data_IF_334035188772
#
_entry.id   IF_334035188772
#
_cell.length_a   1.000
_cell.length_b   1.000
_cell.length_c   1.000
_cell.angle_alpha   90.00
_cell.angle_beta   90.00
_cell.angle_gamma   90.00
#
_symmetry.space_group_name_H-M   'P 1'
#
loop_
_entity.id
_entity.type
_entity.pdbx_description
1 polymer ?
#
# COMPACT_ATOMS: atom_id res chain seq x y z
N UNK A 1 73.83 -29.64 -45.59
CA UNK A 1 73.96 -28.21 -45.21
C UNK A 1 73.37 -27.18 -46.30
N UNK A 2 72.59 -26.63 -45.82
CA UNK A 2 71.71 -25.58 -46.61
C UNK A 2 71.22 -24.85 -45.18
N UNK A 3 71.48 -23.36 -45.26
CA UNK A 3 71.24 -22.53 -43.84
C UNK A 3 70.14 -22.22 -43.29
N UNK A 4 69.24 -22.20 -42.62
CA UNK A 4 67.91 -21.49 -42.39
C UNK A 4 68.43 -20.25 -42.17
N UNK A 5 67.36 -19.59 -43.08
CA UNK A 5 67.84 -18.18 -42.78
C UNK A 5 67.11 -17.49 -41.64
N UNK A 6 67.70 -16.29 -41.13
CA UNK A 6 66.95 -15.46 -40.14
C UNK A 6 66.42 -14.81 -40.13
N UNK A 7 64.43 -15.26 -39.86
CA UNK A 7 63.64 -14.06 -40.10
C UNK A 7 63.73 -13.04 -38.94
N UNK A 8 63.89 -11.79 -39.76
CA UNK A 8 64.06 -10.48 -38.94
C UNK A 8 62.58 -10.52 -38.38
N UNK A 9 62.49 -10.60 -37.04
CA UNK A 9 61.45 -9.92 -36.32
C UNK A 9 60.79 -8.29 -36.72
N UNK A 10 59.72 -8.32 -37.14
CA UNK A 10 59.25 -6.75 -37.88
C UNK A 10 59.26 -5.93 -36.30
N UNK A 11 60.32 -4.65 -37.01
CA UNK A 11 60.43 -3.85 -35.19
C UNK A 11 58.79 -3.54 -35.33
N UNK A 12 57.22 -3.28 -36.06
CA UNK A 12 56.04 -2.98 -36.14
C UNK A 12 55.42 -4.14 -34.59
N UNK A 13 56.02 -5.57 -34.88
CA UNK A 13 55.27 -6.46 -34.28
C UNK A 13 56.17 -6.21 -32.61
N UNK A 14 57.15 -5.58 -32.60
CA UNK A 14 58.09 -5.33 -31.45
C UNK A 14 57.20 -4.23 -30.72
N UNK A 15 57.04 -2.97 -31.90
CA UNK A 15 56.71 -1.96 -30.92
C UNK A 15 54.66 -1.71 -30.36
N UNK A 16 53.96 -3.24 -31.13
CA UNK A 16 52.57 -3.43 -30.79
C UNK A 16 52.71 -4.03 -29.58
N UNK A 17 53.48 -5.06 -29.67
CA UNK A 17 53.74 -5.75 -28.53
C UNK A 17 54.15 -5.13 -26.93
N UNK A 18 55.32 -4.09 -27.21
CA UNK A 18 55.27 -3.13 -26.23
C UNK A 18 54.23 -2.41 -25.99
N UNK A 19 53.39 -2.04 -26.44
CA UNK A 19 52.07 -0.99 -26.12
C UNK A 19 50.79 -1.72 -25.40
N UNK A 20 51.04 -3.36 -25.28
CA UNK A 20 50.56 -4.12 -24.97
C UNK A 20 51.59 -4.77 -23.19
N UNK A 21 52.61 -4.10 -23.18
CA UNK A 21 52.96 -4.79 -21.84
C UNK A 21 52.99 -3.25 -20.68
N UNK A 22 52.29 -2.16 -21.35
CA UNK A 22 52.11 -0.94 -20.69
C UNK A 22 50.78 -0.76 -20.04
N UNK A 23 49.72 -2.03 -20.32
CA UNK A 23 48.36 -2.34 -20.23
C UNK A 23 48.13 -2.48 -18.73
N UNK A 24 49.08 -3.15 -17.68
CA UNK A 24 49.02 -3.69 -16.64
C UNK A 24 49.58 -2.39 -15.41
N UNK A 25 49.41 -1.51 -14.94
CA UNK A 25 49.55 -0.19 -14.34
C UNK A 25 48.76 -0.22 -13.50
N UNK A 26 48.86 -0.25 -12.03
CA UNK A 26 48.38 0.28 -10.96
C UNK A 26 47.69 1.57 -11.40
N UNK A 27 46.19 1.74 -10.48
CA UNK A 27 45.87 3.14 -10.73
C UNK A 27 47.09 4.27 -10.56
N UNK A 28 46.99 5.54 -11.62
CA UNK A 28 48.29 6.52 -10.93
C UNK A 28 47.49 7.58 -11.34
N UNK A 29 48.02 8.64 -10.30
CA UNK A 29 47.05 9.82 -10.13
C UNK A 29 47.74 10.66 -11.39
N UNK A 30 47.23 10.30 -12.73
CA UNK A 30 46.89 11.38 -13.17
C UNK A 30 46.34 12.04 -13.90
N UNK A 31 46.04 13.04 -14.80
CA UNK A 31 45.15 13.81 -14.60
C UNK A 31 44.48 13.05 -16.06
N UNK A 32 45.23 12.20 -16.68
CA UNK A 32 44.26 11.15 -18.22
C UNK A 32 43.53 10.02 -17.11
N UNK A 33 44.03 9.71 -16.05
CA UNK A 33 43.49 8.26 -15.22
C UNK A 33 42.37 9.12 -14.77
N UNK A 34 42.36 10.15 -13.78
CA UNK A 34 41.39 10.53 -13.38
C UNK A 34 39.87 10.99 -14.02
N UNK A 35 40.24 11.14 -15.31
CA UNK A 35 39.59 11.48 -16.20
C UNK A 35 38.78 10.14 -16.69
N UNK A 36 39.54 9.24 -17.10
CA UNK A 36 39.09 7.86 -17.36
C UNK A 36 38.37 7.11 -16.44
N UNK A 37 38.54 7.19 -15.30
CA UNK A 37 37.95 7.03 -13.70
C UNK A 37 36.57 7.98 -13.53
N UNK A 38 36.78 9.36 -13.66
CA UNK A 38 35.41 9.44 -13.60
C UNK A 38 34.56 9.48 -14.77
N UNK A 39 34.87 9.32 -16.17
CA UNK A 39 33.66 9.18 -17.09
C UNK A 39 33.56 7.21 -16.99
N UNK A 40 34.02 6.50 -16.34
CA UNK A 40 33.64 5.39 -16.69
C UNK A 40 32.90 4.76 -14.91
N UNK A 41 33.19 5.44 -13.75
CA UNK A 41 32.51 5.95 -12.49
C UNK A 41 31.14 6.25 -13.14
N UNK A 42 31.04 7.63 -13.74
CA UNK A 42 29.88 8.54 -14.08
C UNK A 42 28.71 7.50 -14.44
N UNK A 43 29.20 7.02 -16.16
CA UNK A 43 28.24 6.10 -16.55
C UNK A 43 27.92 4.55 -16.52
N UNK A 44 28.84 3.96 -15.97
CA UNK A 44 28.91 2.65 -15.87
C UNK A 44 28.34 1.84 -14.46
N UNK A 45 28.74 3.07 -13.26
CA UNK A 45 28.13 2.65 -12.00
C UNK A 45 27.03 3.90 -11.75
N UNK A 46 27.42 5.27 -11.47
CA UNK A 46 26.75 5.90 -10.75
C UNK A 46 25.44 5.98 -11.75
N UNK A 47 25.23 6.63 -13.06
CA UNK A 47 24.27 6.62 -13.86
C UNK A 47 23.08 5.25 -13.77
N UNK A 48 23.80 4.12 -13.78
CA UNK A 48 23.35 2.74 -14.02
C UNK A 48 22.54 2.40 -12.57
N UNK A 49 23.48 2.96 -11.50
CA UNK A 49 23.15 2.57 -10.56
C UNK A 49 21.33 3.64 -9.78
N UNK A 50 21.50 4.82 -10.56
CA UNK A 50 20.44 5.92 -9.81
C UNK A 50 19.28 5.00 -10.87
N UNK A 51 19.45 4.53 -12.17
CA UNK A 51 18.57 4.07 -12.84
C UNK A 51 17.33 2.81 -11.86
N UNK A 52 18.33 1.86 -11.57
CA UNK A 52 17.96 1.19 -10.75
C UNK A 52 17.16 1.06 -9.53
N UNK A 53 17.73 2.09 -8.92
CA UNK A 53 17.28 2.36 -7.65
C UNK A 53 15.88 3.23 -8.47
N UNK A 54 15.46 4.28 -9.49
CA UNK A 54 14.15 4.84 -10.02
C UNK A 54 13.17 3.46 -10.01
N UNK A 55 13.97 2.44 -10.88
CA UNK A 55 12.83 1.89 -11.33
C UNK A 55 12.11 0.60 -9.93
N UNK A 56 13.66 0.21 -8.82
CA UNK A 56 12.90 -0.34 -7.98
C UNK A 56 11.81 0.48 -6.71
N UNK A 57 12.02 2.04 -6.66
CA UNK A 57 11.00 2.94 -6.21
C UNK A 57 9.96 2.55 -6.85
N UNK A 58 9.78 2.86 -8.27
CA UNK A 58 8.52 2.55 -9.23
C UNK A 58 7.89 1.39 -9.40
N UNK A 59 8.55 0.41 -9.13
CA UNK A 59 7.73 -1.14 -8.81
C UNK A 59 7.64 -1.39 -7.22
N UNK A 60 7.78 -0.25 -6.66
CA UNK A 60 7.03 -0.19 -5.46
C UNK A 60 6.06 0.23 -5.05
N UNK A 61 5.81 1.19 -5.81
CA UNK A 61 4.74 2.02 -5.98
C UNK A 61 3.63 1.77 -6.79
N UNK A 62 4.03 0.46 -6.91
CA UNK A 62 2.55 -0.42 -8.16
C UNK A 62 2.34 -1.53 -7.59
N UNK A 63 3.26 -1.78 -6.46
CA UNK A 63 2.84 -3.13 -5.46
C UNK A 63 2.26 -2.45 -4.25
N UNK A 64 2.63 -1.48 -3.32
CA UNK A 64 2.48 -1.38 -2.60
C UNK A 64 1.00 -0.95 -2.23
N UNK A 65 0.35 -1.88 -1.46
CA UNK A 65 -1.02 -1.16 -0.95
C UNK A 65 -1.36 -0.54 0.18
N UNK A 66 -1.30 0.95 -0.46
CA UNK A 66 -1.80 1.88 0.80
C UNK A 66 -2.94 1.93 1.41
N UNK A 67 -3.20 2.02 2.54
CA UNK A 67 -4.39 2.08 3.43
C UNK A 67 -4.95 3.65 3.82
N UNK A 68 -5.61 4.32 2.39
CA UNK A 68 -6.18 5.53 1.89
C UNK A 68 -6.67 5.88 3.58
N UNK A 69 -7.34 5.39 4.44
CA UNK A 69 -8.15 5.71 5.36
C UNK A 69 -7.50 6.24 6.27
N UNK A 70 -5.96 6.21 6.69
CA UNK A 70 -5.25 6.79 7.43
C UNK A 70 -4.34 7.86 6.55
N UNK A 71 -3.78 8.65 6.75
CA UNK A 71 -2.56 9.69 6.50
C UNK A 71 -1.71 8.39 5.65
N UNK A 72 -1.31 8.52 4.66
CA UNK A 72 0.11 7.95 4.31
C UNK A 72 0.86 8.41 4.85
N UNK A 73 2.28 7.36 4.74
CA UNK A 73 3.82 7.70 4.78
C UNK A 73 4.29 8.39 4.21
N UNK A 74 4.94 9.27 3.96
CA UNK A 74 5.82 10.43 3.08
C UNK A 74 6.40 9.59 2.14
N UNK A 75 7.18 8.48 2.31
CA UNK A 75 8.19 7.55 2.20
C UNK A 75 7.34 6.08 2.32
N UNK A 76 7.75 5.16 1.26
CA UNK A 76 7.51 4.25 1.04
C UNK A 76 8.44 2.84 1.75
N UNK A 77 8.73 3.26 3.03
CA UNK A 77 10.24 2.57 3.62
C UNK A 77 9.85 1.34 4.18
N UNK A 78 10.86 0.40 3.65
CA UNK A 78 10.68 -1.39 4.26
C UNK A 78 10.17 -1.79 5.39
N UNK A 79 10.08 -2.79 5.56
CA UNK A 79 10.20 -3.14 7.37
C UNK A 79 11.43 -3.21 7.39
N UNK A 80 11.91 -2.92 9.32
CA UNK A 80 13.07 -2.54 9.47
C UNK A 80 13.38 -4.43 9.49
N UNK A 81 14.99 -4.61 9.17
CA UNK A 81 15.17 -5.96 9.28
C UNK A 81 15.88 -6.14 10.77
N UNK A 82 15.04 -6.88 11.46
CA UNK A 82 15.08 -7.29 12.73
C UNK A 82 16.70 -7.87 13.12
N UNK A 83 16.83 -9.23 12.36
CA UNK A 83 17.87 -9.87 12.43
C UNK A 83 19.57 -9.39 11.91
N UNK A 84 20.30 -9.02 12.08
CA UNK A 84 21.72 -8.98 12.04
C UNK A 84 21.98 -9.95 11.74
N UNK A 85 21.62 -10.64 10.84
CA UNK A 85 22.20 -12.02 10.03
C UNK A 85 22.59 -11.88 9.12
N UNK A 86 23.80 -12.01 8.44
CA UNK A 86 24.38 -11.94 7.55
C UNK A 86 23.71 -13.41 6.22
N UNK A 87 23.07 -13.52 6.56
CA UNK A 87 21.69 -14.45 5.82
C UNK A 87 21.85 -13.96 4.36
N UNK A 88 22.02 -14.55 3.23
CA UNK A 88 21.22 -13.67 2.09
C UNK A 88 19.96 -13.54 2.28
N UNK A 89 19.41 -11.82 2.73
CA UNK A 89 18.44 -10.99 2.15
C UNK A 89 17.77 -11.74 1.34
N UNK A 90 16.47 -11.55 0.81
CA UNK A 90 15.57 -12.12 0.30
C UNK A 90 16.09 -11.62 -0.93
N UNK A 91 16.57 -12.65 -2.38
CA UNK A 91 17.67 -12.15 -3.37
C UNK A 91 17.21 -10.47 -3.82
N UNK A 92 17.98 -9.25 -4.02
CA UNK A 92 16.95 -8.68 -4.70
C UNK A 92 17.78 -7.75 -5.53
N UNK A 93 18.29 -8.79 -6.38
CA UNK A 93 19.56 -8.52 -7.41
C UNK A 93 19.74 -6.88 -7.45
N UNK A 94 18.68 -6.28 -8.41
CA UNK A 94 18.72 -4.38 -8.26
C UNK A 94 19.84 -3.87 -7.66
N UNK A 95 18.95 -4.00 -6.17
CA UNK A 95 19.44 -3.49 -4.79
C UNK A 95 21.06 -4.10 -4.81
N UNK A 96 21.64 -5.28 -5.06
CA UNK A 96 22.80 -5.77 -4.62
C UNK A 96 23.92 -5.64 -5.63
N UNK A 97 23.13 -5.59 -7.02
CA UNK A 97 24.20 -4.52 -8.17
C UNK A 97 24.56 -3.50 -7.58
N UNK A 98 23.86 -2.10 -7.02
CA UNK A 98 24.09 -1.04 -6.43
C UNK A 98 24.76 -0.84 -5.67
N UNK A 99 24.98 -2.17 -4.67
CA UNK A 99 26.09 -2.23 -3.71
C UNK A 99 27.02 -2.80 -4.61
N UNK A 100 27.26 -3.42 -5.44
CA UNK A 100 28.20 -4.16 -6.01
C UNK A 100 29.05 -2.61 -6.97
N UNK A 101 28.47 -2.24 -7.38
CA UNK A 101 28.87 -0.93 -8.22
C UNK A 101 29.39 0.39 -7.28
N UNK A 102 28.85 0.51 -6.11
CA UNK A 102 29.24 1.15 -5.24
C UNK A 102 30.77 1.42 -4.84
N UNK A 103 31.26 -0.13 -4.41
CA UNK A 103 32.27 -1.14 -3.84
C UNK A 103 33.33 -1.28 -5.00
N UNK A 104 32.38 -1.03 -6.25
CA UNK A 104 34.06 -1.14 -7.21
C UNK A 104 33.94 0.64 -7.57
N UNK A 105 33.22 1.59 -7.47
CA UNK A 105 34.39 2.88 -7.51
C UNK A 105 35.51 2.99 -6.24
N UNK A 106 34.68 2.45 -4.91
CA UNK A 106 35.85 2.94 -3.18
C UNK A 106 36.70 2.27 -3.92
N UNK A 107 36.84 0.63 -4.18
CA UNK A 107 37.99 -0.25 -4.14
C UNK A 107 38.79 0.01 -5.26
N UNK A 108 38.08 0.72 -6.84
CA UNK A 108 38.72 0.67 -8.04
C UNK A 108 39.15 2.09 -8.67
N UNK A 109 38.81 3.19 -8.05
CA UNK A 109 38.54 4.57 -8.58
C UNK A 109 38.74 5.62 -7.51
N UNK A 110 39.73 5.33 -6.90
CA UNK A 110 40.48 5.93 -5.46
C UNK A 110 40.41 7.63 -5.87
N UNK A 111 40.62 7.66 -6.96
CA UNK A 111 41.04 9.31 -7.59
C UNK A 111 39.87 9.38 -8.36
N UNK A 112 38.38 9.21 -8.51
CA UNK A 112 37.28 9.44 -9.03
C UNK A 112 36.46 11.05 -7.29
N UNK A 113 35.91 11.26 -8.35
CA UNK A 113 35.51 12.61 -7.65
C UNK A 113 33.45 11.76 -6.96
N UNK A 114 33.73 11.07 -7.94
CA UNK A 114 32.43 10.51 -7.34
C UNK A 114 32.34 9.27 -5.97
N UNK A 115 33.20 9.45 -5.33
CA UNK A 115 33.75 8.74 -4.39
C UNK A 115 32.29 9.04 -2.86
N UNK A 116 32.35 10.06 -2.59
CA UNK A 116 30.75 10.52 -1.74
C UNK A 116 29.74 9.81 -2.97
N UNK A 117 29.41 10.10 -3.81
CA UNK A 117 28.41 9.41 -4.95
C UNK A 117 28.09 7.74 -4.42
N UNK A 118 29.56 6.94 -4.44
CA UNK A 118 29.63 5.94 -4.18
C UNK A 118 28.97 5.24 -2.78
N UNK A 119 29.13 5.77 -1.87
CA UNK A 119 28.79 5.78 -0.31
C UNK A 119 27.35 6.04 -0.03
N UNK A 120 27.02 7.52 -1.24
CA UNK A 120 25.78 7.27 -1.10
C UNK A 120 24.66 6.48 -1.20
N UNK A 121 24.71 5.80 -2.93
CA UNK A 121 24.43 4.08 -3.18
C UNK A 121 24.57 4.10 -1.88
N UNK A 122 25.78 3.27 -1.63
CA UNK A 122 25.78 2.09 0.02
C UNK A 122 24.32 2.12 0.25
N UNK A 123 24.59 3.62 1.14
CA UNK A 123 23.29 3.95 2.08
C UNK A 123 22.19 3.69 1.64
N UNK A 124 21.75 3.87 0.65
CA UNK A 124 20.44 3.98 -0.07
C UNK A 124 20.39 2.39 -0.60
N UNK A 125 20.97 1.62 -0.92
CA UNK A 125 20.88 0.27 -1.26
C UNK A 125 20.58 -0.45 0.04
N UNK A 126 21.47 0.05 1.27
CA UNK A 126 20.82 -0.83 2.06
C UNK A 126 20.04 -0.32 3.11
N UNK A 127 19.28 0.81 2.91
CA UNK A 127 17.90 1.23 2.97
C UNK A 127 17.30 0.73 3.06
N UNK A 128 17.38 0.48 1.45
CA UNK A 128 16.12 -0.01 0.56
C UNK A 128 15.72 -1.91 0.84
N UNK A 129 16.90 -2.25 1.54
CA UNK A 129 17.07 -3.66 2.03
C UNK A 129 16.55 -4.02 3.69
N UNK A 130 16.06 -2.52 3.92
CA UNK A 130 15.55 -2.50 5.47
C UNK A 130 16.45 -2.50 6.58
N UNK A 131 17.93 -2.56 6.22
CA UNK A 131 19.69 -2.33 6.60
C UNK A 131 19.79 -1.55 7.71
N UNK A 132 18.58 -0.48 8.26
CA UNK A 132 18.82 0.88 8.55
C UNK A 132 20.19 1.20 9.35
N UNK A 133 20.65 0.11 10.17
CA UNK A 133 21.80 0.52 10.69
C UNK A 133 23.26 0.57 10.20
N UNK A 134 22.69 -0.04 9.36
CA UNK A 134 24.32 -0.29 7.93
C UNK A 134 24.31 1.02 7.39
N UNK A 135 22.93 1.44 6.77
CA UNK A 135 22.69 2.82 5.51
C UNK A 135 23.31 3.41 6.65
N UNK A 136 23.05 3.97 8.08
CA UNK A 136 23.05 5.56 8.59
C UNK A 136 24.87 5.44 9.18
N UNK A 137 25.48 4.43 9.00
CA UNK A 137 26.51 4.73 8.75
C UNK A 137 27.28 4.78 7.89
N UNK A 138 26.77 4.54 6.53
CA UNK A 138 27.31 4.97 5.46
C UNK A 138 26.94 6.59 5.07
N UNK A 139 25.58 6.75 5.74
CA UNK A 139 25.53 8.13 5.54
C UNK A 139 26.08 9.30 6.90
N UNK A 140 26.81 8.14 7.98
CA UNK A 140 27.44 9.27 8.85
C UNK A 140 28.99 9.65 8.17
N UNK A 141 29.05 8.51 7.80
CA UNK A 141 30.51 8.60 7.05
C UNK A 141 30.81 9.81 5.83
N UNK A 142 29.41 9.60 5.41
CA UNK A 142 29.46 10.29 4.11
C UNK A 142 29.36 12.32 4.47
N UNK A 143 28.73 12.07 5.68
CA UNK A 143 28.73 13.63 6.33
C UNK A 143 29.19 13.98 7.07
N UNK A 144 30.32 13.44 7.63
CA UNK A 144 31.26 13.79 8.20
C UNK A 144 32.44 14.60 7.33
N UNK A 145 33.02 13.20 6.03
CA UNK A 145 33.69 13.22 5.38
C UNK A 145 33.73 14.45 4.27
N UNK A 146 32.32 14.45 3.53
CA UNK A 146 32.27 15.80 2.77
C UNK A 146 31.60 16.75 3.32
N UNK A 147 31.52 17.55 4.57
CA UNK A 147 31.08 18.50 4.91
C UNK A 147 30.76 19.49 4.49
N UNK A 148 32.22 20.24 3.64
CA UNK A 148 32.44 21.20 3.00
C UNK A 148 31.14 21.64 1.67
N UNK A 149 31.06 19.89 1.18
CA UNK A 149 30.51 19.81 -0.05
C UNK A 149 28.49 20.07 0.86
N UNK A 150 28.18 21.21 0.99
CA UNK A 150 26.98 21.84 1.32
C UNK A 150 25.67 20.93 0.99
N UNK A 151 25.16 20.34 -0.54
CA UNK A 151 25.34 19.56 -0.81
C UNK A 151 24.63 17.98 -0.78
N UNK A 152 25.93 17.30 -0.60
CA UNK A 152 25.95 15.79 -0.35
C UNK A 152 25.95 15.38 1.06
N UNK A 153 26.19 17.00 1.79
CA UNK A 153 26.08 16.69 3.57
C UNK A 153 24.90 17.10 4.11
N UNK A 154 23.66 17.42 3.53
CA UNK A 154 22.32 17.44 3.79
C UNK A 154 21.94 16.44 2.95
N UNK A 155 22.30 15.67 2.02
CA UNK A 155 21.71 14.71 0.88
C UNK A 155 21.78 13.63 2.38
N UNK A 156 23.04 13.29 2.87
CA UNK A 156 23.52 12.26 3.85
C UNK A 156 22.68 12.40 4.87
N UNK A 157 23.17 13.69 5.63
CA UNK A 157 22.07 13.79 6.81
C UNK A 157 20.97 13.88 6.62
N UNK A 158 20.09 13.75 5.86
CA UNK A 158 18.50 13.65 5.16
C UNK A 158 18.41 12.10 5.33
N UNK A 159 19.11 11.32 4.63
CA UNK A 159 18.62 9.78 4.89
C UNK A 159 19.34 9.13 6.10
N UNK A 160 20.36 9.93 6.82
CA UNK A 160 20.61 9.08 8.32
C UNK A 160 19.80 9.50 8.96
N UNK A 161 18.83 10.45 8.91
CA UNK A 161 17.89 10.74 9.45
C UNK A 161 16.99 9.72 9.51
N UNK A 162 16.60 9.71 8.05
CA UNK A 162 15.17 8.59 7.89
C UNK A 162 15.96 7.43 8.76
N UNK A 163 17.07 6.62 8.04
CA UNK A 163 17.57 5.49 8.85
C UNK A 163 17.40 5.40 10.41
N UNK A 164 17.35 6.47 10.83
CA UNK A 164 17.23 6.52 12.20
C UNK A 164 15.75 6.62 12.84
N UNK A 165 14.57 7.58 12.06
CA UNK A 165 13.47 7.08 12.12
C UNK A 165 13.05 5.83 12.19
N UNK A 166 13.42 5.21 10.72
CA UNK A 166 12.72 3.74 10.89
C UNK A 166 13.37 2.55 12.38
N UNK A 167 14.57 3.00 12.76
CA UNK A 167 15.11 2.21 13.95
C UNK A 167 14.40 2.84 15.37
N UNK A 168 13.81 3.92 15.16
CA UNK A 168 12.57 4.74 16.19
C UNK A 168 13.28 5.56 17.15
N UNK A 169 14.49 5.73 16.52
CA UNK A 169 15.46 6.66 17.02
C UNK A 169 15.12 8.13 17.29
N UNK A 170 13.80 8.48 17.17
CA UNK A 170 12.97 9.84 17.15
C UNK A 170 13.50 11.14 17.01
N UNK A 171 14.37 10.96 18.81
CA UNK A 171 15.01 12.21 19.33
C UNK A 171 16.16 12.32 18.79
N UNK A 172 17.07 11.55 18.10
CA UNK A 172 18.34 11.44 17.23
C UNK A 172 18.23 12.03 16.36
N UNK A 173 17.03 11.21 15.16
CA UNK A 173 16.92 11.81 14.27
C UNK A 173 16.28 13.53 13.99
N UNK A 174 15.36 13.94 15.16
CA UNK A 174 15.02 15.23 14.58
C UNK A 174 16.42 16.01 14.95
N UNK A 175 17.49 15.77 15.80
CA UNK A 175 18.70 16.48 16.25
C UNK A 175 19.29 16.42 14.85
N UNK A 176 19.18 15.39 13.95
CA UNK A 176 19.72 15.74 12.73
C UNK A 176 19.14 16.29 12.16
N UNK A 177 18.32 16.38 11.64
CA UNK A 177 17.50 17.39 10.47
C UNK A 177 17.70 18.39 11.28
N UNK A 178 17.49 19.08 12.61
CA UNK A 178 17.65 20.22 12.43
C UNK A 178 18.89 20.66 12.41
N UNK A 179 20.10 19.58 12.39
CA UNK A 179 21.53 19.93 11.66
C UNK A 179 21.37 20.12 10.24
N UNK A 180 20.65 18.98 9.68
CA UNK A 180 20.88 19.46 8.32
C UNK A 180 20.01 20.69 7.66
N UNK A 181 18.75 21.42 7.94
CA UNK A 181 17.86 22.77 7.91
C UNK A 181 19.08 23.61 8.00
N UNK A 182 19.86 23.81 9.07
CA UNK A 182 20.93 24.37 9.19
C UNK A 182 21.34 24.88 7.81
N UNK A 183 22.02 23.22 7.76
CA UNK A 183 22.70 23.32 6.35
C UNK A 183 22.53 24.08 5.30
N UNK A 184 21.22 23.27 5.12
CA UNK A 184 20.37 24.06 3.90
C UNK A 184 20.10 25.19 4.00
N UNK A 185 19.70 25.95 5.13
CA UNK A 185 19.86 27.94 5.12
C UNK A 185 20.92 28.10 4.62
N UNK A 186 22.24 27.77 4.49
CA UNK A 186 23.33 28.21 4.21
C UNK A 186 23.66 28.20 2.81
N UNK A 187 23.48 26.15 2.66
CA UNK A 187 22.76 26.43 0.96
C UNK A 187 22.26 27.35 0.32
N UNK A 188 21.25 28.31 0.66
CA UNK A 188 19.96 28.89 0.39
C UNK A 188 20.03 28.27 -1.14
N UNK A 189 19.21 27.02 -1.03
CA UNK A 189 18.46 26.78 -1.53
C UNK A 189 17.49 25.72 -1.31
N UNK A 190 16.35 25.37 -1.86
CA UNK A 190 15.48 24.32 -0.97
C UNK A 190 15.95 23.23 -1.87
N UNK A 191 15.87 21.71 -1.07
CA UNK A 191 16.04 20.18 -1.75
C UNK A 191 14.82 19.59 -1.00
N UNK A 192 14.33 19.03 -2.08
CA UNK A 192 12.94 18.96 -2.10
C UNK A 192 12.58 17.61 -1.23
N UNK A 193 13.48 16.47 -0.77
CA UNK A 193 13.75 15.41 -0.24
C UNK A 193 13.95 15.67 1.38
N UNK A 194 15.04 16.77 1.72
CA UNK A 194 14.93 17.01 2.81
C UNK A 194 14.05 17.87 3.46
N UNK A 195 13.23 18.92 3.25
CA UNK A 195 12.00 19.18 2.91
C UNK A 195 10.95 18.13 3.96
N UNK A 196 10.86 17.40 2.82
CA UNK A 196 9.98 16.15 3.14
C UNK A 196 9.79 14.97 4.00
N UNK A 197 11.23 15.02 3.98
CA UNK A 197 11.53 14.38 5.80
C UNK A 197 11.68 14.99 6.68
N UNK A 198 11.69 16.11 6.73
CA UNK A 198 11.29 17.19 7.96
C UNK A 198 9.83 16.93 8.26
N UNK A 199 9.29 17.07 6.88
CA UNK A 199 7.81 17.27 7.50
C UNK A 199 7.27 15.68 7.74
N UNK A 200 7.70 14.47 7.35
CA UNK A 200 7.27 13.84 7.79
C UNK A 200 7.42 13.17 9.45
N UNK A 201 8.55 13.85 10.31
CA UNK A 201 9.06 14.39 11.27
C UNK A 201 7.97 14.74 12.23
N UNK A 202 7.97 16.09 11.45
CA UNK A 202 6.73 17.05 12.12
C UNK A 202 5.23 16.50 12.21
N UNK A 203 5.24 15.07 11.15
CA UNK A 203 4.03 14.59 11.21
C UNK A 203 3.69 13.64 12.30
N UNK A 204 4.69 13.16 12.34
CA UNK A 204 5.01 12.25 13.80
C UNK A 204 4.63 12.32 15.07
N UNK A 205 5.54 14.13 14.76
CA UNK A 205 4.94 15.11 16.11
C UNK A 205 3.62 15.81 16.36
N UNK A 206 2.63 15.35 15.18
CA UNK A 206 1.83 15.59 15.47
C UNK A 206 1.42 17.39 14.76
N UNK A 207 2.33 18.03 14.39
CA UNK A 207 2.86 19.02 14.09
C UNK A 207 2.33 19.23 12.48
N UNK A 208 0.85 19.19 12.30
CA UNK A 208 0.51 19.12 10.83
C UNK A 208 0.64 20.66 10.56
N UNK A 209 0.53 21.51 10.82
CA UNK A 209 0.67 23.27 10.13
C UNK A 209 1.80 23.20 9.98
N UNK A 210 3.44 22.21 10.29
CA UNK A 210 4.64 22.97 9.87
C UNK A 210 4.78 21.87 9.01
N UNK A 211 4.36 20.73 8.51
CA UNK A 211 4.18 19.93 7.89
C UNK A 211 3.69 20.12 6.80
N UNK A 212 2.88 20.82 6.86
CA UNK A 212 2.39 21.41 5.81
C UNK A 212 2.97 22.53 4.67
N UNK A 213 3.51 23.56 5.59
CA UNK A 213 4.46 24.18 4.94
C UNK A 213 5.78 23.95 4.15
N UNK A 214 6.55 22.54 5.05
CA UNK A 214 7.42 22.11 4.44
C UNK A 214 7.00 21.51 3.08
N UNK A 215 5.76 20.46 3.00
CA UNK A 215 5.27 19.63 1.94
C UNK A 215 4.87 20.37 0.81
N UNK A 216 4.45 21.71 0.78
CA UNK A 216 4.11 22.46 0.07
C UNK A 216 5.67 23.13 -0.64
N UNK A 217 6.63 23.20 0.31
CA UNK A 217 8.01 23.90 -0.74
C UNK A 217 8.68 22.70 -0.91
N UNK A 218 8.31 21.28 -0.43
CA UNK A 218 9.19 20.24 -0.82
C UNK A 218 8.60 20.10 -2.66
N UNK A 219 7.05 20.01 -2.95
CA UNK A 219 6.32 19.71 -3.75
C UNK A 219 6.62 21.02 -5.06
N UNK A 220 6.81 21.88 -4.55
CA UNK A 220 7.42 22.78 -5.97
C UNK A 220 8.81 22.82 -6.16
N UNK A 221 9.56 22.44 -5.79
CA UNK A 221 10.60 21.79 -5.88
C UNK A 221 11.35 20.65 -6.42
N UNK A 222 10.29 19.79 -6.46
CA UNK A 222 10.80 18.10 -6.71
C UNK A 222 10.67 18.25 -7.84
N UNK A 223 11.50 17.14 -8.54
CA UNK A 223 12.11 16.91 -10.03
C UNK A 223 11.03 15.86 -10.05
N UNK A 224 11.25 14.66 -9.11
CA UNK A 224 10.84 13.13 -9.69
C UNK A 224 9.24 13.71 -8.98
N UNK A 225 8.48 12.87 -10.15
CA UNK A 225 7.23 12.90 -10.71
C UNK A 225 5.95 12.44 -9.57
N UNK A 226 6.51 11.12 -9.09
CA UNK A 226 6.08 10.18 -8.35
C UNK A 226 5.61 10.46 -7.16
N UNK A 227 7.26 10.71 -6.48
CA UNK A 227 7.28 11.72 -5.05
C UNK A 227 6.55 12.61 -5.30
N UNK A 228 6.44 13.54 -5.74
CA UNK A 228 5.36 14.90 -6.06
C UNK A 228 4.26 14.68 -5.84
N UNK A 229 3.31 13.74 -6.93
CA UNK A 229 2.10 13.30 -6.52
C UNK A 229 1.96 12.47 -4.62
N UNK A 230 2.80 11.81 -4.36
CA UNK A 230 2.30 10.82 -3.66
C UNK A 230 2.43 12.66 -2.25
N UNK A 231 3.93 13.00 -2.37
CA UNK A 231 3.12 14.36 -1.28
C UNK A 231 1.83 15.32 -1.59
N UNK A 232 1.55 15.33 -2.50
CA UNK A 232 0.68 16.25 -3.37
C UNK A 232 -0.48 15.72 -2.20
N UNK A 233 -0.81 14.23 -2.65
CA UNK A 233 -2.15 13.47 -1.84
C UNK A 233 -2.10 13.40 -0.34
N UNK A 234 -0.29 13.36 0.62
CA UNK A 234 -0.50 13.62 2.01
C UNK A 234 -0.44 15.26 1.98
N UNK A 235 -0.75 16.25 1.49
CA UNK A 235 -0.50 17.49 1.65
C UNK A 235 -1.99 17.70 1.98
N UNK A 236 -2.46 17.14 1.13
CA UNK A 236 -4.41 17.50 0.66
C UNK A 236 -4.89 16.50 2.20
N UNK A 237 -4.29 15.52 2.20
CA UNK A 237 -4.68 14.28 3.62
C UNK A 237 -4.31 15.20 5.34
N UNK A 238 -3.59 16.29 5.08
CA UNK A 238 -2.79 17.03 6.08
C UNK A 238 -3.91 17.89 5.91
N UNK A 239 -4.08 18.89 5.26
CA UNK A 239 -5.40 20.17 4.80
C UNK A 239 -6.86 19.65 5.63
N UNK A 240 -6.88 18.44 5.20
CA UNK A 240 -8.44 17.83 5.52
C UNK A 240 -8.55 17.86 6.74
N UNK A 241 -7.61 16.99 7.77
CA UNK A 241 -7.24 16.87 9.05
C UNK A 241 -7.21 18.41 9.73
N UNK A 242 -6.78 19.21 9.45
CA UNK A 242 -6.63 21.20 9.82
C UNK A 242 -7.96 21.40 9.36
N UNK A 243 -8.90 20.92 8.61
CA UNK A 243 -10.16 21.92 8.08
C UNK A 243 -9.96 22.99 7.19
N UNK A 244 -8.93 22.92 6.69
CA UNK A 244 -8.40 23.62 5.32
C UNK A 244 -9.18 22.77 3.97
N UNK A 245 -10.36 22.71 3.71
CA UNK A 245 -11.25 21.87 2.83
C UNK A 245 -11.15 22.32 1.25
N UNK A 246 -10.93 23.30 1.14
CA UNK A 246 -10.82 24.04 0.19
C UNK A 246 -9.26 23.57 -0.50
N UNK A 247 -8.39 23.98 0.02
CA UNK A 247 -6.98 23.62 -0.08
C UNK A 247 -6.97 21.99 -0.84
N UNK A 248 -7.35 21.16 0.54
CA UNK A 248 -7.73 19.86 0.59
C UNK A 248 -7.86 19.53 -1.23
N UNK A 249 -9.10 20.16 -1.53
CA UNK A 249 -9.92 19.39 -2.55
C UNK A 249 -9.50 20.44 -3.94
N UNK A 250 -8.68 21.09 -3.54
CA UNK A 250 -7.76 21.48 -4.98
C UNK A 250 -5.87 20.60 -4.85
N UNK A 251 -5.50 20.27 -3.86
CA UNK A 251 -4.75 19.50 -3.90
C UNK A 251 -5.04 17.52 -4.37
N UNK A 252 -5.95 17.11 -3.76
CA UNK A 252 -6.82 15.84 -4.44
C UNK A 252 -7.08 15.93 -5.91
N UNK A 253 -7.67 17.42 -6.37
CA UNK A 253 -7.62 17.58 -7.74
C UNK A 253 -6.50 17.36 -8.92
N UNK A 254 -5.19 17.96 -8.15
CA UNK A 254 -4.15 18.11 -8.49
C UNK A 254 -3.58 16.24 -8.98
N UNK A 255 -3.82 15.67 -7.81
CA UNK A 255 -3.46 14.20 -7.78
C UNK A 255 -4.23 13.16 -8.98
N UNK A 256 -5.76 13.91 -9.04
CA UNK A 256 -6.42 12.75 -9.79
C UNK A 256 -6.23 13.43 -11.25
N UNK A 257 -5.64 14.55 -11.19
CA UNK A 257 -5.37 15.00 -12.73
C UNK A 257 -4.07 14.68 -13.38
N UNK A 258 -3.01 13.78 -12.90
CA UNK A 258 -1.90 13.51 -12.77
C UNK A 258 -1.92 12.28 -13.22
N UNK A 259 -0.43 11.84 -13.83
CA UNK A 259 -0.15 10.31 -13.23
C UNK A 259 0.64 9.54 -12.18
N UNK A 260 -0.84 9.60 -11.17
CA UNK A 260 -0.75 8.70 -9.97
C UNK A 260 -1.20 7.57 -10.34
N UNK A 261 -0.66 6.50 -9.31
CA UNK A 261 -1.23 5.02 -9.54
C UNK A 261 -2.82 5.38 -9.24
N UNK A 262 -3.09 4.08 -9.67
CA UNK A 262 -4.60 4.08 -10.01
C UNK A 262 -5.06 4.54 -8.79
N UNK A 263 -4.79 3.57 -7.50
CA UNK A 263 -5.57 3.32 -6.37
C UNK A 263 -5.43 4.87 -5.90
N UNK A 264 -4.22 5.45 -5.98
CA UNK A 264 -3.96 6.99 -5.63
C UNK A 264 -4.72 7.85 -6.24
N UNK A 265 -5.17 7.95 -7.75
CA UNK A 265 -5.90 8.33 -8.73
C UNK A 265 -7.35 8.32 -7.73
N UNK A 266 -8.01 7.05 -7.58
CA UNK A 266 -9.07 6.46 -7.21
C UNK A 266 -9.54 6.98 -6.11
N UNK A 267 -8.67 7.02 -4.97
CA UNK A 267 -8.89 7.75 -3.72
C UNK A 267 -8.72 9.07 -3.33
N UNK A 268 -8.17 9.70 -4.74
CA UNK A 268 -7.86 11.04 -4.89
C UNK A 268 -8.90 11.96 -5.58
N UNK A 269 -10.28 11.06 -6.03
CA UNK A 269 -11.39 11.23 -6.62
C UNK A 269 -12.20 11.51 -5.90
N UNK A 270 -12.69 10.38 -4.79
CA UNK A 270 -13.32 10.00 -3.79
C UNK A 270 -13.21 11.01 -2.64
N UNK A 271 -12.06 11.65 -2.22
CA UNK A 271 -11.65 12.14 -1.01
C UNK A 271 -12.69 13.63 -1.58
N UNK A 272 -11.85 14.00 -3.30
CA UNK A 272 -12.44 15.37 -3.92
C UNK A 272 -14.17 15.07 -4.04
N UNK A 273 -14.52 14.20 -4.58
CA UNK A 273 -15.92 14.22 -4.38
C UNK A 273 -17.05 14.54 -3.05
N UNK A 274 -16.30 13.90 -2.09
CA UNK A 274 -16.44 14.14 -0.68
C UNK A 274 -16.58 15.57 0.24
N UNK A 275 -15.25 16.42 -0.31
CA UNK A 275 -14.96 17.31 0.49
C UNK A 275 -15.66 18.30 -0.78
N UNK A 276 -16.09 18.65 -2.18
CA UNK A 276 -17.03 19.51 -2.62
C UNK A 276 -18.08 19.58 -2.17
N UNK A 277 -18.75 18.26 -1.66
CA UNK A 277 -20.28 18.76 -0.64
C UNK A 277 -20.32 19.51 0.36
N UNK A 278 -19.26 19.17 0.64
CA UNK A 278 -19.12 20.13 2.48
C UNK A 278 -18.32 21.72 2.41
N UNK A 279 -18.06 22.08 0.92
CA UNK A 279 -17.46 23.10 0.63
C UNK A 279 -18.22 23.82 -0.50
N UNK A 280 -19.30 23.40 -1.54
CA UNK A 280 -20.26 23.90 -2.15
C UNK A 280 -21.80 23.99 -1.10
N UNK A 281 -21.99 25.24 -0.57
CA UNK A 281 -23.49 25.09 0.01
C UNK A 281 -24.36 24.52 -0.83
N UNK A 282 -24.56 23.93 -1.76
CA UNK A 282 -25.32 23.31 -2.60
C UNK A 282 -25.21 22.05 -2.93
N UNK A 283 -26.37 21.52 -2.97
CA UNK A 283 -26.49 19.54 -2.63
C UNK A 283 -25.84 19.43 -3.86
N UNK A 284 -24.74 18.76 -3.92
CA UNK A 284 -24.37 17.80 -5.06
C UNK A 284 -25.06 16.70 -5.17
N UNK A 285 -25.47 15.72 -5.94
CA UNK A 285 -26.16 14.54 -6.14
C UNK A 285 -24.47 13.45 -6.12
N UNK A 286 -24.12 13.27 -4.74
CA UNK A 286 -22.60 12.40 -4.66
C UNK A 286 -22.91 11.40 -4.75
N UNK A 287 -23.58 10.37 -4.97
CA UNK A 287 -24.12 9.43 -5.36
C UNK A 287 -24.27 9.26 -6.89
N UNK A 288 -24.34 10.09 -7.59
CA UNK A 288 -24.32 10.38 -9.49
C UNK A 288 -22.84 10.12 -9.69
N UNK A 289 -22.65 11.08 -8.85
CA UNK A 289 -20.57 11.65 -8.90
C UNK A 289 -19.52 10.11 -8.47
N UNK A 290 -20.25 9.45 -7.90
CA UNK A 290 -19.42 8.26 -7.19
C UNK A 290 -19.74 7.13 -8.28
N UNK A 291 -21.11 7.08 -8.75
CA UNK A 291 -21.82 6.28 -10.08
C UNK A 291 -21.27 6.06 -11.08
N UNK A 292 -20.95 7.64 -11.48
CA UNK A 292 -20.25 7.51 -12.85
C UNK A 292 -18.62 7.27 -13.16
N UNK A 293 -18.11 6.83 -11.62
CA UNK A 293 -17.27 6.11 -11.79
C UNK A 293 -17.33 4.69 -12.05
N UNK A 294 -18.24 4.33 -12.15
CA UNK A 294 -18.42 2.94 -12.54
C UNK A 294 -18.46 3.12 -14.32
N UNK A 295 -18.43 3.94 -14.62
CA UNK A 295 -18.56 4.09 -16.38
C UNK A 295 -16.83 4.00 -17.00
N UNK A 296 -16.07 4.45 -16.39
CA UNK A 296 -14.53 3.80 -16.57
C UNK A 296 -14.03 2.82 -16.62
N UNK A 297 -13.91 1.81 -17.39
CA UNK A 297 -13.62 0.69 -17.40
C UNK A 297 -12.38 0.13 -16.72
N UNK A 298 -11.45 1.53 -16.65
CA UNK A 298 -10.14 1.18 -15.36
C UNK A 298 -10.54 1.27 -14.04
N UNK A 299 -11.78 1.36 -13.80
CA UNK A 299 -12.11 1.10 -12.47
C UNK A 299 -12.67 0.03 -12.19
N UNK A 300 -12.68 -0.83 -13.01
CA UNK A 300 -13.13 -2.13 -12.89
C UNK A 300 -12.79 -2.99 -11.52
N UNK A 301 -11.63 -3.24 -11.37
CA UNK A 301 -11.15 -3.81 -9.62
C UNK A 301 -11.21 -3.32 -8.94
N UNK A 302 -12.26 -1.79 -8.72
CA UNK A 302 -12.56 -1.12 -7.85
C UNK A 302 -13.61 -0.78 -8.07
N UNK A 303 -14.88 -1.84 -8.19
CA UNK A 303 -16.65 -1.31 -8.53
C UNK A 303 -16.25 -1.85 -7.54
N UNK A 304 -16.35 -2.80 -6.43
CA UNK A 304 -16.76 -2.97 -4.97
C UNK A 304 -16.86 -1.53 -3.87
N UNK A 305 -15.35 -1.03 -3.54
CA UNK A 305 -15.27 -0.27 -3.34
C UNK A 305 -16.05 1.01 -3.28
N UNK A 306 -16.73 1.27 -4.84
CA UNK A 306 -17.35 2.18 -5.44
C UNK A 306 -18.29 1.88 -4.59
N UNK A 307 -19.31 0.97 -4.70
CA UNK A 307 -20.66 0.40 -4.23
C UNK A 307 -20.42 0.98 -2.85
N UNK A 308 -19.34 0.47 -1.65
CA UNK A 308 -19.07 0.13 -0.45
C UNK A 308 -19.25 2.06 -0.43
N UNK A 309 -18.39 2.77 -0.90
CA UNK A 309 -18.73 4.51 -0.84
C UNK A 309 -19.70 5.22 -0.97
N UNK A 310 -20.55 4.66 -1.87
CA UNK A 310 -21.76 5.01 -2.03
C UNK A 310 -22.88 4.31 -0.90
N UNK A 311 -22.79 3.35 -0.11
CA UNK A 311 -23.35 2.63 0.91
C UNK A 311 -23.13 3.70 2.02
N UNK A 312 -21.89 4.11 1.96
CA UNK A 312 -21.31 4.91 3.02
C UNK A 312 -22.17 6.50 3.44
N UNK A 313 -22.31 6.96 2.05
CA UNK A 313 -22.84 8.22 1.51
C UNK A 313 -24.45 8.04 2.39
N UNK A 314 -24.85 6.67 1.19
CA UNK A 314 -26.40 7.24 1.79
C UNK A 314 -26.50 6.70 3.43
N UNK A 315 -26.04 6.26 3.85
CA UNK A 315 -25.38 5.30 5.45
C UNK A 315 -25.65 6.96 5.97
N UNK A 316 -24.90 7.78 5.74
CA UNK A 316 -24.62 9.67 6.55
C UNK A 316 -25.92 10.44 6.30
N UNK A 317 -26.35 9.76 4.98
CA UNK A 317 -28.12 10.41 4.89
C UNK A 317 -29.11 9.97 5.20
N UNK A 318 -29.22 8.86 6.06
CA UNK A 318 -29.98 8.18 6.95
C UNK A 318 -30.80 7.36 6.26
N UNK A 319 -30.62 7.31 4.58
CA UNK A 319 -31.03 6.48 3.53
C UNK A 319 -30.72 5.01 3.76
N UNK A 320 -31.01 4.19 5.34
CA UNK A 320 -30.48 2.94 5.20
C UNK A 320 -30.49 1.99 4.10
N UNK A 321 -31.74 1.88 3.72
CA UNK A 321 -32.23 0.72 2.53
C UNK A 321 -31.18 1.00 1.28
N UNK A 322 -31.38 2.14 1.09
CA UNK A 322 -30.55 2.38 -0.17
C UNK A 322 -28.83 2.45 0.31
N UNK A 323 -28.23 2.51 1.51
CA UNK A 323 -26.94 1.84 1.92
C UNK A 323 -26.98 0.51 1.92
N UNK A 324 -27.67 -0.18 2.45
CA UNK A 324 -28.18 -1.48 2.25
C UNK A 324 -27.63 -2.23 1.08
N UNK A 325 -28.65 -1.75 0.28
CA UNK A 325 -28.74 -2.45 -1.43
C UNK A 325 -27.31 -2.09 -1.63
N UNK A 326 -26.55 -0.85 -1.38
CA UNK A 326 -25.40 0.06 -2.33
C UNK A 326 -24.16 -1.92 -1.73
N UNK A 327 -23.86 -1.80 -0.70
CA UNK A 327 -23.12 -2.90 0.48
C UNK A 327 -23.36 -3.78 -0.41
N UNK A 328 -24.65 -4.53 -0.68
CA UNK A 328 -24.85 -5.79 -1.13
C UNK A 328 -24.40 -5.98 -2.65
N UNK A 329 -24.53 -4.77 -3.29
CA UNK A 329 -23.64 -4.30 -4.37
C UNK A 329 -21.98 -4.55 -4.14
N UNK A 330 -21.50 -4.04 -3.64
CA UNK A 330 -20.03 -3.81 -3.04
C UNK A 330 -19.82 -5.42 -2.55
N UNK A 331 -20.37 -6.25 -1.81
CA UNK A 331 -20.09 -7.91 -1.90
C UNK A 331 -20.12 -8.52 -2.98
N UNK A 332 -21.21 -8.20 -4.01
CA UNK A 332 -21.30 -8.86 -4.99
C UNK A 332 -20.02 -8.54 -6.04
N UNK A 333 -19.82 -7.45 -6.29
CA UNK A 333 -18.25 -7.09 -7.04
C UNK A 333 -16.80 -7.12 -6.14
N UNK A 334 -17.08 -7.71 -4.90
CA UNK A 334 -15.82 -8.25 -4.08
C UNK A 334 -15.04 -9.82 -4.41
N UNK A 335 -15.13 -10.03 -5.47
CA UNK A 335 -14.06 -11.11 -5.89
C UNK A 335 -13.26 -11.57 -5.66
N UNK A 336 -11.94 -10.52 -5.53
CA UNK A 336 -11.01 -10.86 -5.14
C UNK A 336 -10.62 -9.97 -4.10
N UNK A 337 -11.13 -9.39 -3.38
CA UNK A 337 -10.73 -8.21 -2.51
C UNK A 337 -11.51 -8.08 -1.34
N UNK A 338 -10.83 -9.44 -0.31
CA UNK A 338 -11.67 -10.66 0.97
C UNK A 338 -11.87 -9.15 1.93
N UNK A 339 -10.75 -8.01 2.13
CA UNK A 339 -11.02 -7.06 2.96
C UNK A 339 -11.97 -6.39 3.00
N UNK A 340 -12.49 -5.79 1.40
CA UNK A 340 -13.10 -4.74 1.53
C UNK A 340 -14.56 -5.97 1.07
N UNK A 341 -14.78 -7.23 0.93
CA UNK A 341 -15.63 -8.01 1.75
C UNK A 341 -16.25 -7.85 2.76
N UNK A 342 -15.06 -7.88 3.83
CA UNK A 342 -15.48 -7.97 5.05
C UNK A 342 -16.08 -6.77 5.38
N UNK A 343 -15.65 -5.83 5.37
CA UNK A 343 -16.09 -4.14 5.32
C UNK A 343 -17.40 -4.02 4.97
N UNK A 344 -17.69 -4.58 3.98
CA UNK A 344 -18.69 -4.75 3.43
C UNK A 344 -19.64 -5.23 4.39
N UNK A 345 -19.77 -6.71 3.97
CA UNK A 345 -20.12 -7.51 5.34
C UNK A 345 -20.68 -6.46 6.94
N UNK A 346 -19.76 -6.14 7.31
CA UNK A 346 -19.66 -5.39 8.04
C UNK A 346 -20.69 -4.52 8.48
N UNK A 347 -20.65 -3.76 7.90
CA UNK A 347 -21.49 -2.46 7.46
C UNK A 347 -23.09 -3.16 7.27
N UNK A 348 -23.38 -3.96 6.25
CA UNK A 348 -24.82 -4.57 6.45
C UNK A 348 -25.18 -5.03 7.76
N UNK A 349 -24.51 -5.78 8.55
CA UNK A 349 -24.63 -6.63 9.52
C UNK A 349 -24.44 -5.61 11.00
N UNK A 350 -23.98 -4.36 11.11
CA UNK A 350 -24.32 -3.16 11.72
C UNK A 350 -26.23 -2.35 11.26
N UNK A 351 -26.00 -1.70 10.30
CA UNK A 351 -27.01 -1.66 9.66
C UNK A 351 -28.35 -2.56 10.20
N UNK A 352 -28.09 -3.62 10.14
CA UNK A 352 -29.49 -4.18 10.42
C UNK A 352 -29.04 -4.82 12.22
N UNK A 353 -28.51 -4.63 12.61
CA UNK A 353 -28.46 -4.81 14.20
C UNK A 353 -28.91 -3.67 14.95
N UNK A 354 -28.26 -2.19 14.46
CA UNK A 354 -29.21 -0.72 14.60
C UNK A 354 -30.16 0.01 14.22
N UNK A 355 -30.28 0.11 13.49
CA UNK A 355 -31.35 0.32 12.30
C UNK A 355 -32.99 -0.56 12.01
N UNK A 356 -32.19 -1.67 11.26
CA UNK A 356 -33.77 -2.32 10.82
C UNK A 356 -34.28 -3.59 12.14
N UNK A 357 -32.86 -3.77 13.13
CA UNK A 357 -33.38 -4.51 14.05
C UNK A 357 -33.61 -5.58 13.65
N UNK A 358 -33.42 -6.35 12.77
CA UNK A 358 -33.48 -7.69 12.06
C UNK A 358 -32.08 -8.30 12.46
N UNK A 359 -31.72 -9.09 13.54
CA UNK A 359 -31.40 -9.64 14.29
C UNK A 359 -30.68 -10.99 13.64
N UNK A 360 -31.79 -11.21 12.86
CA UNK A 360 -31.40 -12.68 12.23
C UNK A 360 -30.45 -12.42 10.83
N UNK A 361 -30.64 -11.41 10.12
CA UNK A 361 -29.46 -11.14 9.48
C UNK A 361 -28.60 -10.17 9.62
N UNK A 362 -28.64 -9.42 10.69
CA UNK A 362 -27.40 -9.22 11.23
C UNK A 362 -26.72 -10.29 11.48
N UNK A 363 -27.23 -11.23 12.75
CA UNK A 363 -26.41 -12.76 13.01
C UNK A 363 -25.38 -13.07 11.88
N UNK A 364 -26.18 -13.26 10.80
CA UNK A 364 -25.76 -13.93 9.54
C UNK A 364 -24.97 -13.08 8.61
N UNK A 365 -25.12 -11.94 8.67
CA UNK A 365 -23.44 -11.06 8.15
C UNK A 365 -22.18 -10.90 8.57
N UNK A 366 -22.45 -11.16 10.19
CA UNK A 366 -21.63 -10.85 11.17
C UNK A 366 -20.81 -12.01 11.08
N UNK A 367 -21.61 -13.16 11.53
CA UNK A 367 -20.69 -14.76 11.22
C UNK A 367 -20.27 -14.69 10.13
N UNK A 368 -20.26 -14.21 8.57
CA UNK A 368 -19.92 -13.93 7.84
C UNK A 368 -18.37 -12.94 7.57
N UNK A 369 -18.62 -11.53 8.27
CA UNK A 369 -17.76 -11.09 8.68
C UNK A 369 -16.02 -11.82 9.47
N UNK A 370 -16.75 -12.00 10.46
CA UNK A 370 -15.53 -12.91 11.21
C UNK A 370 -14.94 -13.82 10.32
N UNK A 371 -15.44 -14.86 9.73
CA UNK A 371 -14.99 -15.67 8.54
C UNK A 371 -13.78 -15.15 7.71
N UNK A 372 -13.71 -13.88 7.66
CA UNK A 372 -13.18 -13.32 6.36
C UNK A 372 -12.36 -12.57 6.49
N UNK A 373 -12.76 -11.65 8.18
CA UNK A 373 -12.06 -10.67 8.73
C UNK A 373 -10.77 -10.90 8.55
N UNK A 374 -9.41 -9.88 8.60
CA UNK A 374 -8.07 -10.66 9.44
C UNK A 374 -8.06 -10.25 10.68
N UNK A 375 -7.75 -10.84 11.27
CA UNK A 375 -7.06 -11.18 13.28
C UNK A 375 -6.53 -10.06 13.27
N UNK A 376 -6.05 -9.01 12.58
CA UNK A 376 -5.28 -7.91 12.70
C UNK A 376 -5.64 -6.67 13.22
N UNK A 377 -7.04 -6.94 12.41
CA UNK A 377 -8.29 -5.28 12.23
C UNK A 377 -8.54 -5.19 13.63
N UNK A 378 -9.12 -3.78 13.43
CA UNK A 378 -9.19 -2.87 14.89
C UNK A 378 -10.58 -3.08 15.25
N UNK A 379 -10.53 -3.45 16.48
CA UNK A 379 -12.34 -4.20 17.02
C UNK A 379 -12.42 -5.51 17.11
N UNK A 380 -11.58 -6.07 16.18
CA UNK A 380 -12.09 -7.37 15.82
C UNK A 380 -12.76 -8.68 16.74
N UNK A 381 -11.83 -8.23 17.87
CA UNK A 381 -12.63 -8.82 19.03
C UNK A 381 -13.96 -8.77 19.59
N UNK A 382 -14.50 -6.99 19.34
CA UNK A 382 -15.87 -6.84 19.88
C UNK A 382 -17.00 -7.32 18.62
N UNK A 383 -16.43 -7.34 17.20
CA UNK A 383 -17.45 -7.91 16.16
C UNK A 383 -17.36 -9.44 16.07
N UNK A 384 -16.28 -10.25 17.03
CA UNK A 384 -16.87 -11.64 17.37
C UNK A 384 -17.76 -11.80 18.55
N UNK A 385 -17.06 -11.06 19.19
CA UNK A 385 -18.73 -11.14 20.64
C UNK A 385 -20.11 -10.09 20.63
N UNK A 386 -20.43 -9.26 19.35
CA UNK A 386 -21.63 -9.28 19.00
C UNK A 386 -22.06 -10.61 18.08
N UNK A 387 -21.43 -10.88 17.14
CA UNK A 387 -21.61 -12.26 16.70
C UNK A 387 -22.14 -13.30 17.51
N UNK A 388 -21.04 -13.82 18.20
CA UNK A 388 -21.69 -14.77 19.41
C UNK A 388 -23.00 -14.21 20.34
N UNK A 389 -23.10 -13.16 20.46
CA UNK A 389 -24.27 -12.64 21.33
C UNK A 389 -25.12 -12.93 20.55
N UNK A 390 -25.19 -12.18 19.17
CA UNK A 390 -26.28 -12.72 18.22
C UNK A 390 -26.98 -13.75 17.94
N UNK A 391 -26.10 -14.79 18.30
CA UNK A 391 -26.69 -16.19 18.52
C UNK A 391 -27.68 -16.53 19.57
N UNK A 392 -27.68 -16.20 20.58
CA UNK A 392 -28.67 -16.16 21.40
C UNK A 392 -29.85 -15.77 20.92
N UNK A 393 -29.42 -14.35 20.74
CA UNK A 393 -31.11 -13.11 20.19
C UNK A 393 -31.70 -14.11 19.46
N UNK A 394 -31.18 -14.23 17.68
CA UNK A 394 -31.39 -15.24 16.84
C UNK A 394 -32.13 -16.38 17.36
N UNK A 395 -31.64 -17.38 17.86
CA UNK A 395 -32.39 -18.33 18.14
C UNK A 395 -33.17 -18.28 18.99
N UNK A 396 -33.78 -17.27 20.10
CA UNK A 396 -34.81 -16.56 20.66
C UNK A 396 -35.88 -16.06 19.45
N UNK A 397 -35.77 -15.40 19.14
CA UNK A 397 -36.62 -15.02 17.93
C UNK A 397 -36.64 -16.13 17.04
N UNK A 398 -36.22 -16.58 16.59
CA UNK A 398 -36.60 -17.70 15.50
C UNK A 398 -37.24 -19.25 16.34
N UNK A 399 -37.06 -19.41 17.66
CA UNK A 399 -38.30 -20.52 18.43
C UNK A 399 -39.66 -19.46 18.47
N UNK A 400 -39.48 -18.26 19.23
CA UNK A 400 -40.61 -17.87 19.55
C UNK A 400 -41.74 -17.58 17.97
N UNK A 401 -40.86 -17.38 16.88
CA UNK A 401 -41.66 -17.02 15.40
C UNK A 401 -41.99 -18.48 15.26
N UNK A 402 -41.50 -19.58 15.23
CA UNK A 402 -41.95 -20.70 14.93
C UNK A 402 -43.27 -21.35 16.00
N UNK A 403 -42.83 -20.59 17.27
CA UNK A 403 -44.31 -20.82 18.23
C UNK A 403 -45.44 -20.11 18.19
N UNK A 404 -45.42 -18.70 17.42
CA UNK A 404 -46.13 -18.15 17.54
C UNK A 404 -47.14 -18.76 16.16
N UNK A 405 -46.22 -19.01 14.98
CA UNK A 405 -46.84 -19.91 13.69
C UNK A 405 -47.61 -20.95 14.35
N UNK A 406 -47.18 -21.92 15.37
CA UNK A 406 -47.76 -23.43 15.33
C UNK A 406 -49.03 -22.60 16.46
N UNK A 407 -49.35 -21.96 17.88
CA UNK A 407 -50.13 -21.60 18.27
C UNK A 407 -51.17 -20.20 16.94
N UNK A 408 -51.09 -20.05 16.48
CA UNK A 408 -51.87 -19.61 15.08
C UNK A 408 -52.30 -20.40 14.09
N UNK A 409 -51.89 -21.88 13.53
CA UNK A 409 -52.28 -22.73 13.36
C UNK A 409 -52.89 -23.68 13.95
N UNK A 410 -52.86 -23.73 15.39
CA UNK A 410 -53.78 -24.22 16.68
C UNK A 410 -55.47 -23.76 16.73
N UNK A 411 -54.87 -22.63 16.65
CA UNK A 411 -56.60 -21.93 16.87
C UNK A 411 -57.26 -21.85 15.55
N UNK A 412 -56.79 -22.40 14.58
CA UNK A 412 -57.64 -22.31 13.75
C UNK A 412 -58.78 -23.97 13.39
N UNK A 413 -60.33 -23.05 13.44
CA UNK A 413 -61.03 -24.76 12.90
C UNK A 413 -60.47 -25.61 11.95
N UNK A 414 -60.75 -27.31 13.07
CA UNK A 414 -60.21 -28.47 12.31
C UNK A 414 -60.78 -28.55 10.63
N UNK A 415 -61.28 -27.87 10.03
CA UNK A 415 -61.08 -27.74 8.11
C UNK A 415 -59.71 -27.17 7.75
N UNK A 416 -60.05 -26.10 8.53
CA UNK A 416 -58.74 -25.45 8.28
C UNK A 416 -57.44 -25.19 8.50
N UNK A 417 -57.39 -26.04 9.50
CA UNK A 417 -55.81 -26.46 10.49
C UNK A 417 -55.43 -27.63 9.84
N UNK A 418 -56.26 -28.44 8.92
CA UNK A 418 -55.46 -29.34 8.37
C UNK A 418 -55.09 -28.80 6.67
N UNK A 419 -55.26 -28.11 6.43
CA UNK A 419 -54.95 -27.31 5.07
C UNK A 419 -53.84 -26.54 5.35
N UNK A 420 -53.74 -25.58 6.52
CA UNK A 420 -52.51 -24.94 6.56
C UNK A 420 -51.78 -25.98 6.78
N UNK A 421 -51.43 -26.93 8.05
CA UNK A 421 -50.39 -27.65 8.22
C UNK A 421 -50.27 -28.24 6.81
N UNK A 422 -51.14 -28.84 6.31
CA UNK A 422 -50.46 -29.75 4.57
C UNK A 422 -49.66 -28.16 3.94
N UNK A 423 -50.35 -27.27 4.00
CA UNK A 423 -49.30 -25.95 3.18
C UNK A 423 -48.03 -25.82 4.21
N UNK A 424 -48.22 -25.51 5.26
CA UNK A 424 -46.54 -25.15 6.27
C UNK A 424 -45.84 -26.83 6.06
N UNK A 425 -46.40 -27.72 6.02
CA UNK A 425 -45.09 -29.02 5.62
C UNK A 425 -44.93 -29.23 3.73
N UNK A 426 -45.23 -28.35 3.46
CA UNK A 426 -45.06 -28.28 1.93
C UNK A 426 -43.94 -28.12 1.34
N UNK A 427 -43.12 -29.37 1.39
CA UNK A 427 -41.56 -29.02 0.76
C UNK A 427 -41.36 -28.02 0.06
N UNK A 428 -40.67 -26.55 -0.06
CA UNK A 428 -40.58 -25.67 -1.03
C UNK A 428 -39.69 -26.39 -1.49
N UNK A 429 -40.41 -26.98 -3.21
CA UNK A 429 -39.53 -26.98 -4.14
C UNK A 429 -38.99 -25.79 -4.57
N UNK A 430 -37.41 -25.47 -4.36
CA UNK A 430 -36.80 -24.83 -5.05
C UNK A 430 -36.69 -25.44 -6.40
N UNK A 431 -36.71 -24.80 -7.42
CA UNK A 431 -36.51 -24.67 -9.01
C UNK A 431 -35.15 -25.14 -8.96
N UNK A 432 -34.35 -25.79 -8.67
CA UNK A 432 -32.55 -26.31 -9.06
C UNK A 432 -32.94 -26.58 -11.07
N UNK A 433 -32.79 -25.38 -11.23
CA UNK A 433 -31.95 -25.09 -12.65
C UNK A 433 -31.03 -26.10 -12.86
N UNK A 434 -31.11 -27.55 -13.31
CA UNK A 434 -29.89 -28.27 -13.84
C UNK A 434 -29.33 -27.74 -14.82
N UNK A 435 -28.12 -27.18 -14.34
CA UNK A 435 -26.84 -26.39 -15.51
C UNK A 435 -25.67 -27.84 -15.45
N UNK A 436 -25.90 -28.98 -16.55
CA UNK A 436 -24.84 -29.87 -16.88
C UNK A 436 -23.89 -29.68 -16.05
N UNK A 437 -23.00 -30.25 -15.29
CA UNK A 437 -21.40 -30.13 -15.14
C UNK A 437 -20.60 -30.86 -15.59
N UNK A 438 -19.86 -30.14 -16.81
CA UNK A 438 -18.71 -30.35 -16.94
C UNK A 438 -17.60 -29.11 -17.55
N UNK A 439 -17.19 -28.26 -16.35
CA UNK A 439 -15.85 -27.39 -16.16
C UNK A 439 -15.74 -27.16 -14.99
N UNK A 440 -14.51 -27.00 -14.53
CA UNK A 440 -13.71 -26.72 -13.17
C UNK A 440 -14.42 -25.31 -12.17
N UNK A 441 -14.89 -25.99 -11.56
CA UNK A 441 -15.05 -24.82 -10.70
C UNK A 441 -14.40 -23.93 -10.15
N UNK A 442 -14.90 -22.46 -10.55
CA UNK A 442 -14.78 -21.26 -10.29
C UNK A 442 -15.99 -20.31 -11.40
N UNK A 443 -17.09 -20.13 -10.16
CA UNK A 443 -18.34 -19.22 -10.43
C UNK A 443 -19.77 -19.79 -10.53
N UNK A 444 -19.66 -20.04 -9.11
CA UNK A 444 -20.96 -19.83 -8.82
C UNK A 444 -21.73 -18.58 -7.54
N UNK A 445 -22.17 -17.97 -7.83
CA UNK A 445 -22.70 -16.45 -7.41
C UNK A 445 -24.10 -17.49 -6.68
N UNK A 446 -24.05 -17.82 -5.30
CA UNK A 446 -24.97 -17.76 -4.54
C UNK A 446 -24.86 -18.13 -2.91
N UNK A 447 -25.48 -17.62 -1.97
CA UNK A 447 -25.03 -17.91 -0.99
C UNK A 447 -24.68 -19.05 -0.71
N UNK A 448 -23.90 -19.03 1.08
CA UNK A 448 -23.86 -19.84 1.51
C UNK A 448 -25.16 -20.03 2.68
N UNK A 449 -26.19 -21.24 1.98
CA UNK A 449 -27.30 -21.62 2.58
C UNK A 449 -27.44 -22.51 2.05
N UNK A 450 -26.89 -23.50 1.65
CA UNK A 450 -26.94 -24.71 1.61
C UNK A 450 -27.22 -25.92 2.71
N UNK A 451 -28.34 -26.82 3.10
CA UNK A 451 -28.41 -27.43 4.12
C UNK A 451 -27.84 -29.02 3.54
N UNK A 452 -27.75 -28.75 5.15
CA UNK A 452 -27.41 -30.90 4.70
C UNK A 452 -28.32 -31.64 4.88
N UNK A 453 -28.58 -32.71 4.04
CA UNK A 453 -28.72 -33.63 4.20
C UNK A 453 -28.47 -34.90 4.71
N UNK A 454 -29.20 -34.72 6.31
CA UNK A 454 -29.38 -35.54 7.22
C UNK A 454 -29.83 -37.11 6.61
N UNK A 455 -29.02 -38.14 6.60
CA UNK A 455 -29.26 -39.18 6.12
C UNK A 455 -29.09 -40.19 7.43
N UNK A 456 -30.42 -40.79 7.96
CA UNK A 456 -30.14 -41.47 9.23
C UNK A 456 -30.26 -43.52 9.09
N UNK A 457 -29.06 -43.67 9.55
CA UNK A 457 -29.05 -45.08 10.33
C UNK A 457 -27.62 -45.09 11.43
N UNK A 458 -28.08 -45.32 12.65
CA UNK A 458 -27.71 -45.80 13.87
C UNK A 458 -26.17 -46.19 14.13
N UNK A 459 -26.29 -45.21 15.56
CA UNK A 459 -25.47 -45.70 16.58
C UNK A 459 -23.54 -44.74 16.65
N UNK A 460 -23.47 -44.06 17.58
CA UNK A 460 -22.60 -43.19 17.98
C UNK A 460 -22.14 -41.84 18.42
N UNK A 461 -21.96 -41.95 19.75
CA UNK A 461 -22.43 -40.33 20.13
C UNK A 461 -21.19 -39.27 20.21
N UNK A 462 -22.09 -38.34 19.91
CA UNK A 462 -21.13 -36.64 19.93
C UNK A 462 -21.77 -35.96 19.12
N UNK A 463 -21.49 -34.96 19.37
CA UNK A 463 -21.74 -33.21 18.68
C UNK A 463 -22.87 -33.00 17.72
N UNK A 464 -23.93 -32.27 17.77
CA UNK A 464 -25.51 -32.08 17.25
C UNK A 464 -24.56 -30.75 15.83
N UNK A 465 -24.55 -30.95 15.03
CA UNK A 465 -24.60 -29.87 13.80
C UNK A 465 -25.87 -30.15 13.11
N UNK A 466 -26.95 -29.02 12.94
CA UNK A 466 -28.01 -28.55 12.77
C UNK A 466 -28.47 -28.28 11.00
N UNK A 467 -28.48 -28.75 9.96
CA UNK A 467 -29.13 -27.63 8.93
C UNK A 467 -30.70 -28.45 9.08
#
# INVERSE_FOLDING_TARGET
>A
MKKYTDKTLSPFILLFSAFFIYGCVANKDTAVDRKMQNLTARYNYIYNSNVLLTEYNEGLLQTYADNYEKLLPVYLDPEPQITLTLTPSVANKPLDDVIFKGQAIINEKSFSNYIDDAYMLLGKANYLKGNYFIASEYFDYTAKTYKNNLKTFIMAMNWKARSQMELNNMVYADKILDTMLRAQDELKRDLPEPLATTAQMRIYQKRNKEAILLLETAIRTADEKQLRIRWQYILAQLQEKENDLQNAFINYTKVENSNAPFEMYFHANLQRIKLRALISGYKINEDKALLALLKDDKNFDYTDQIYYQVGELFAKENNFSKAEDAYIKSVKNSTRNQNQKALSYLKIADLNFSEFKNYIKAKRYYDSTVLILPKNFPDYDNIVKKAENLQYLSDRYTLISKEDTLQAIAKLPESERAAKIKDYLRPKVEVSTVVNNNAQALNSSSFPGENVTVSASSVGSGNTFYF
#
